data_IF_615028513432
#
_entry.id   IF_615028513432
#
_cell.length_a   1.000
_cell.length_b   1.000
_cell.length_c   1.000
_cell.angle_alpha   90.00
_cell.angle_beta   90.00
_cell.angle_gamma   90.00
#
_symmetry.space_group_name_H-M   'P 1'
#
loop_
_entity.id
_entity.type
_entity.pdbx_description
1 polymer ?
#
# COMPACT_ATOMS: atom_id res chain seq x y z
N UNK A 1 -11.91 27.11 4.59
CA UNK A 1 -10.77 26.97 5.27
C UNK A 1 -9.53 26.48 3.58
N UNK A 2 -9.68 27.54 2.62
CA UNK A 2 -9.19 27.11 1.51
C UNK A 2 -7.03 27.19 1.57
N UNK A 3 -6.51 26.00 1.88
CA UNK A 3 -5.21 26.32 1.96
C UNK A 3 -4.71 25.90 0.32
N UNK A 4 -4.04 27.05 -0.15
CA UNK A 4 -3.57 27.44 -1.64
C UNK A 4 -2.67 25.99 -1.26
N UNK A 5 -2.74 24.71 -2.14
CA UNK A 5 -1.75 24.06 -2.02
C UNK A 5 -0.22 24.48 -2.49
N UNK A 6 0.83 23.41 -1.61
CA UNK A 6 2.10 23.85 -1.71
C UNK A 6 2.24 23.61 -3.17
N UNK A 7 3.65 24.22 -3.39
CA UNK A 7 4.18 24.51 -4.46
C UNK A 7 4.51 22.85 -5.25
N UNK A 8 4.70 22.23 -6.52
CA UNK A 8 4.52 21.07 -7.20
C UNK A 8 6.11 20.24 -6.27
N UNK A 9 6.95 20.98 -5.42
CA UNK A 9 8.13 20.45 -4.80
C UNK A 9 7.81 19.96 -3.03
N UNK A 10 6.56 20.03 -2.95
CA UNK A 10 6.24 19.61 -1.57
C UNK A 10 5.81 18.76 -1.05
N UNK A 11 6.09 17.70 -0.39
CA UNK A 11 5.67 16.34 0.17
C UNK A 11 4.24 16.68 1.05
N UNK A 12 3.48 16.16 0.29
CA UNK A 12 1.84 16.44 0.43
C UNK A 12 1.20 15.92 1.34
N UNK A 13 1.95 14.75 1.54
CA UNK A 13 2.05 13.91 2.79
C UNK A 13 2.36 14.71 4.30
N UNK A 14 3.49 14.62 4.68
CA UNK A 14 4.02 15.78 5.32
C UNK A 14 3.52 17.08 5.93
N UNK A 15 3.17 17.68 4.37
CA UNK A 15 2.79 19.07 4.71
C UNK A 15 1.15 18.93 5.23
N UNK A 16 0.70 17.87 4.89
CA UNK A 16 -0.89 17.97 5.19
C UNK A 16 -1.01 16.99 7.00
N UNK A 17 0.06 16.29 7.42
CA UNK A 17 0.30 15.89 8.68
C UNK A 17 0.52 17.35 9.73
N UNK A 18 1.44 18.21 8.99
CA UNK A 18 1.92 19.34 9.67
C UNK A 18 0.95 20.27 9.78
N UNK A 19 0.00 20.15 8.77
CA UNK A 19 -1.56 20.86 9.06
C UNK A 19 -2.57 20.55 9.70
N UNK A 20 -2.20 19.08 10.14
CA UNK A 20 -3.39 18.76 11.03
C UNK A 20 -4.79 17.88 10.26
N UNK A 21 -4.69 18.18 9.21
CA UNK A 21 -5.95 17.67 7.79
C UNK A 21 -5.54 16.57 6.97
N UNK A 22 -4.54 15.50 7.86
CA UNK A 22 -4.10 14.27 7.13
C UNK A 22 -5.42 13.77 7.08
N UNK A 23 -6.15 13.67 7.93
CA UNK A 23 -7.38 12.59 7.69
C UNK A 23 -8.68 12.79 6.88
N UNK A 24 -8.88 14.02 6.33
CA UNK A 24 -9.84 14.00 5.56
C UNK A 24 -9.76 14.63 3.85
N UNK A 25 -8.41 14.50 3.07
CA UNK A 25 -8.24 14.98 1.71
C UNK A 25 -7.67 13.64 1.34
N UNK A 26 -8.18 13.41 0.17
CA UNK A 26 -7.13 12.84 -0.54
C UNK A 26 -5.80 13.00 -1.42
N UNK A 27 -4.96 12.88 -0.46
CA UNK A 27 -3.36 12.98 -0.37
C UNK A 27 -3.04 12.26 -1.69
N UNK A 28 -2.27 12.88 -2.56
CA UNK A 28 -1.52 12.26 -3.74
C UNK A 28 0.07 11.32 -3.19
N UNK A 29 0.10 10.49 -3.44
CA UNK A 29 1.74 9.97 -3.43
C UNK A 29 3.02 10.71 -4.16
N UNK A 30 3.75 10.89 -3.07
CA UNK A 30 5.52 11.88 -4.06
C UNK A 30 5.70 11.10 -4.95
N UNK A 31 5.95 11.24 -6.15
CA UNK A 31 6.01 9.78 -7.55
C UNK A 31 7.92 9.36 -6.91
N UNK A 32 9.01 10.66 -6.29
CA UNK A 32 9.62 10.11 -6.15
C UNK A 32 9.82 9.14 -4.75
N UNK A 33 9.06 9.21 -3.84
CA UNK A 33 8.95 8.11 -2.76
C UNK A 33 8.26 6.66 -3.33
N UNK A 34 7.39 6.81 -4.61
CA UNK A 34 6.82 6.00 -5.06
C UNK A 34 7.69 4.79 -5.90
N UNK A 35 8.86 5.92 -6.62
CA UNK A 35 9.52 5.34 -7.37
C UNK A 35 10.98 4.37 -6.67
N UNK A 36 11.24 4.71 -5.53
CA UNK A 36 12.12 4.71 -4.65
C UNK A 36 11.52 3.22 -4.04
N UNK A 37 10.05 3.08 -3.26
CA UNK A 37 9.68 1.88 -3.03
C UNK A 37 8.82 0.45 -3.99
N UNK A 38 9.06 1.36 -5.38
CA UNK A 38 9.09 0.15 -6.45
C UNK A 38 10.35 -0.99 -6.96
N UNK A 39 11.50 0.19 -6.82
CA UNK A 39 12.71 -0.54 -6.63
C UNK A 39 13.40 -0.83 -5.14
N UNK A 40 12.59 -1.17 -4.31
CA UNK A 40 12.46 -1.82 -3.12
C UNK A 40 11.92 -3.46 -3.15
N UNK A 41 10.61 -3.09 -4.39
CA UNK A 41 10.11 -4.09 -4.16
C UNK A 41 10.75 -4.97 -5.65
N UNK A 42 11.60 -4.95 -6.38
CA UNK A 42 12.45 -5.49 -6.95
C UNK A 42 12.01 -4.81 -8.94
N UNK A 43 12.09 -3.75 -8.92
CA UNK A 43 11.33 -3.39 -9.90
C UNK A 43 10.13 -3.68 -10.69
N UNK A 44 10.40 -3.30 -11.92
CA UNK A 44 8.91 -3.53 -12.85
C UNK A 44 7.31 -3.27 -12.09
N UNK A 45 7.26 -2.04 -12.53
CA UNK A 45 5.78 -1.12 -12.04
C UNK A 45 4.63 -1.65 -12.62
N UNK A 46 4.66 -2.41 -13.83
CA UNK A 46 3.45 -3.51 -14.48
C UNK A 46 3.48 -4.34 -13.59
N UNK A 47 4.18 -5.04 -12.63
CA UNK A 47 4.32 -6.61 -12.60
C UNK A 47 2.67 -6.69 -11.75
N UNK A 48 1.98 -7.18 -11.88
CA UNK A 48 0.80 -7.39 -11.87
C UNK A 48 0.98 -8.72 -10.42
N UNK A 49 1.06 -8.59 -9.07
CA UNK A 49 1.33 -9.07 -7.88
C UNK A 49 -0.22 -9.74 -7.81
N UNK A 50 -1.19 -9.35 -7.77
CA UNK A 50 -2.63 -10.07 -7.30
C UNK A 50 -3.84 -9.34 -8.37
N UNK A 51 -4.59 -10.30 -8.84
CA UNK A 51 -6.22 -9.69 -8.51
C UNK A 51 -6.96 -9.59 -7.29
N UNK A 52 -7.32 -8.19 -6.84
CA UNK A 52 -7.66 -8.21 -5.72
C UNK A 52 -9.61 -8.21 -5.94
N UNK A 53 -10.54 -8.99 -5.28
CA UNK A 53 -11.49 -8.77 -4.70
C UNK A 53 -12.27 -7.77 -4.38
N UNK A 54 -13.61 -7.53 -4.83
CA UNK A 54 -14.85 -8.24 -5.48
C UNK A 54 -14.25 -8.19 -6.59
N UNK A 55 -13.65 -6.76 -7.37
CA UNK A 55 -14.15 -5.90 -8.42
C UNK A 55 -13.03 -6.97 -9.55
N UNK A 56 -12.15 -7.87 -8.94
CA UNK A 56 -10.97 -8.29 -9.66
C UNK A 56 -10.12 -7.20 -10.29
N UNK A 57 -9.70 -6.39 -8.99
CA UNK A 57 -8.37 -4.75 -9.65
C UNK A 57 -7.43 -5.61 -9.78
N UNK A 58 -6.54 -4.96 -10.64
CA UNK A 58 -5.64 -5.38 -10.98
C UNK A 58 -4.43 -4.75 -10.00
N UNK A 59 -3.76 -5.12 -8.76
CA UNK A 59 -2.92 -5.15 -7.93
C UNK A 59 -1.48 -4.91 -8.83
N UNK A 60 -0.77 -4.22 -9.43
CA UNK A 60 0.19 -4.07 -9.89
C UNK A 60 1.69 -3.53 -8.99
N UNK A 61 2.86 -3.85 -8.85
CA UNK A 61 3.44 -3.53 -8.04
C UNK A 61 3.59 -2.01 -7.94
N UNK A 62 3.04 -1.22 -9.23
CA UNK A 62 3.37 0.50 -9.14
C UNK A 62 1.91 0.75 -7.67
N UNK A 63 1.08 0.39 -8.20
CA UNK A 63 -0.50 0.17 -7.67
C UNK A 63 -0.34 0.01 -5.48
N UNK A 64 0.33 -1.32 -5.59
CA UNK A 64 1.06 -1.73 -4.52
C UNK A 64 2.12 -0.50 -3.58
N UNK A 65 3.17 -0.13 -4.52
CA UNK A 65 3.66 1.05 -3.77
C UNK A 65 3.28 2.07 -3.18
N UNK A 66 2.46 2.47 -4.31
CA UNK A 66 1.54 3.54 -3.68
C UNK A 66 0.74 3.46 -2.22
N UNK A 67 0.01 2.15 -2.88
CA UNK A 67 -0.55 1.82 -1.20
C UNK A 67 0.64 2.01 0.35
N UNK A 68 1.69 1.43 -0.33
CA UNK A 68 2.59 1.42 1.05
C UNK A 68 3.68 3.13 1.52
N UNK A 69 3.34 3.91 0.23
CA UNK A 69 4.17 5.04 0.70
C UNK A 69 2.61 5.82 1.22
N UNK A 70 1.65 5.75 0.90
CA UNK A 70 0.60 6.20 1.64
C UNK A 70 0.12 5.96 2.70
N UNK A 71 0.77 4.70 2.95
CA UNK A 71 0.89 4.23 4.79
C UNK A 71 2.12 4.49 5.78
N UNK A 72 2.50 5.27 4.66
CA UNK A 72 3.84 5.56 5.58
C UNK A 72 5.02 4.68 5.46
N UNK A 73 5.19 3.83 5.09
CA UNK A 73 5.93 2.77 4.73
C UNK A 73 6.98 3.12 4.12
N UNK A 74 8.17 2.64 4.98
CA UNK A 74 9.50 3.09 4.46
C UNK A 74 10.27 2.35 3.30
N UNK A 75 10.97 2.41 2.03
CA UNK A 75 11.84 1.29 1.37
C UNK A 75 12.46 0.52 2.31
N UNK A 76 12.77 1.18 3.31
CA UNK A 76 14.16 0.33 3.98
C UNK A 76 13.34 -0.86 4.94
N UNK A 77 12.07 -0.68 5.38
CA UNK A 77 11.72 -1.91 6.19
C UNK A 77 11.70 -2.80 5.15
N UNK A 78 11.25 -4.19 5.94
CA UNK A 78 11.84 -5.64 4.93
C UNK A 78 9.99 -5.40 4.15
N UNK A 79 10.14 -6.03 2.94
CA UNK A 79 8.60 -5.74 1.97
C UNK A 79 7.69 -6.76 1.52
N UNK A 80 8.95 -7.90 2.17
CA UNK A 80 8.71 -9.20 2.06
C UNK A 80 7.07 -9.72 3.14
N UNK A 81 7.08 -9.06 3.99
CA UNK A 81 5.83 -9.73 5.02
C UNK A 81 4.38 -9.13 4.39
N UNK A 82 4.75 -7.69 3.84
CA UNK A 82 3.27 -7.33 3.13
C UNK A 82 3.11 -8.14 1.56
N UNK A 83 3.81 -8.02 1.23
CA UNK A 83 3.65 -8.89 -0.22
C UNK A 83 3.40 -10.24 -0.01
N UNK A 84 3.53 -10.75 1.02
CA UNK A 84 3.33 -12.33 1.19
C UNK A 84 2.21 -12.50 2.18
N UNK A 85 1.70 -11.18 2.76
CA UNK A 85 0.34 -11.12 3.23
C UNK A 85 -0.78 -10.56 2.30
N UNK A 86 -0.59 -9.76 1.35
CA UNK A 86 -1.58 -9.63 0.15
C UNK A 86 -2.12 -10.82 -0.48
N UNK A 87 -0.62 -11.57 -1.01
CA UNK A 87 -0.82 -12.50 -1.80
C UNK A 87 -1.66 -13.43 -1.14
N UNK A 88 -1.10 -13.70 0.00
CA UNK A 88 -1.99 -14.57 0.90
C UNK A 88 -3.87 -14.34 1.12
N UNK A 89 -4.13 -13.40 1.76
CA UNK A 89 -5.09 -12.22 1.17
C UNK A 89 -5.95 -12.37 -0.31
N UNK A 90 -5.36 -12.32 -1.30
CA UNK A 90 -5.77 -12.66 -2.38
C UNK A 90 -5.88 -14.22 -2.82
N UNK A 91 -5.58 -14.76 -1.62
CA UNK A 91 -5.90 -16.52 -2.04
C UNK A 91 -7.06 -16.51 -2.14
N UNK A 92 -7.80 -17.63 -3.14
CA UNK A 92 -9.51 -18.22 -2.89
C UNK A 92 -9.29 -18.85 -1.76
N UNK A 93 -8.40 -19.53 -0.81
CA UNK A 93 -8.85 -20.06 0.31
C UNK A 93 -9.22 -19.14 1.53
N UNK A 94 -8.86 -17.65 1.52
CA UNK A 94 -8.79 -17.02 2.37
C UNK A 94 -10.47 -15.82 2.34
N UNK A 95 -10.93 -16.37 1.24
CA UNK A 95 -12.09 -15.45 0.52
C UNK A 95 -12.62 -14.04 1.18
N UNK A 96 -11.68 -13.42 0.34
CA UNK A 96 -11.93 -12.07 0.58
C UNK A 96 -12.93 -11.34 0.01
N UNK A 97 -13.34 -12.01 -0.99
CA UNK A 97 -14.73 -11.18 -1.57
C UNK A 97 -16.03 -11.82 -0.31
N UNK A 98 -15.83 -12.26 0.25
CA UNK A 98 -16.92 -12.65 1.45
C UNK A 98 -16.55 -11.81 2.74
N UNK A 99 -15.25 -11.31 3.10
CA UNK A 99 -14.72 -10.21 4.16
C UNK A 99 -15.04 -8.84 3.23
N UNK A 100 -14.92 -8.16 1.93
CA UNK A 100 -15.26 -7.41 1.80
C UNK A 100 -16.48 -6.63 1.42
N UNK A 101 -17.10 -7.36 0.96
CA UNK A 101 -18.54 -7.69 0.66
C UNK A 101 -19.95 -7.28 1.93
N UNK A 102 -19.44 -7.59 3.13
CA UNK A 102 -20.19 -7.33 4.11
C UNK A 102 -20.69 -5.78 4.45
N UNK A 103 -22.25 -5.66 5.22
CA UNK A 103 -22.61 -4.58 5.12
C UNK A 103 -21.98 -3.86 6.33
N UNK A 104 -21.12 -4.38 7.48
CA UNK A 104 -20.20 -4.40 8.68
C UNK A 104 -18.88 -4.16 8.15
N UNK A 105 -18.35 -3.25 8.88
CA UNK A 105 -16.84 -3.04 8.85
C UNK A 105 -16.05 -4.58 9.00
N UNK A 106 -15.39 -5.07 8.84
CA UNK A 106 -14.28 -6.29 8.35
C UNK A 106 -13.37 -5.66 7.88
N UNK A 107 -12.22 -5.79 8.75
CA UNK A 107 -10.60 -5.66 8.36
C UNK A 107 -9.73 -6.83 8.61
N UNK A 108 -9.11 -7.79 7.93
CA UNK A 108 -8.10 -8.14 8.56
C UNK A 108 -7.10 -7.85 9.07
N UNK A 109 -6.32 -8.27 10.33
CA UNK A 109 -5.79 -8.19 10.97
C UNK A 109 -4.58 -9.40 10.52
N UNK A 110 -3.29 -8.61 10.41
CA UNK A 110 -1.81 -9.50 10.05
C UNK A 110 -1.19 -9.20 11.03
N UNK A 111 -0.90 -10.49 11.70
CA UNK A 111 0.52 -10.47 12.55
C UNK A 111 1.25 -11.76 11.95
N UNK A 112 2.57 -11.07 12.68
CA UNK A 112 4.07 -12.14 12.14
C UNK A 112 4.63 -12.31 13.35
N UNK A 113 4.66 -13.61 13.88
CA UNK A 113 5.15 -14.33 15.12
C UNK A 113 7.00 -14.54 14.72
N UNK A 114 7.25 -14.40 13.57
CA UNK A 114 8.52 -14.63 13.37
C UNK A 114 8.77 -13.30 12.65
N UNK A 115 10.50 -13.18 12.78
CA UNK A 115 10.95 -12.37 11.93
C UNK A 115 11.04 -12.93 10.17
N UNK A 116 10.56 -12.02 9.40
CA UNK A 116 10.26 -11.73 8.34
C UNK A 116 11.78 -11.94 7.74
N UNK A 117 12.45 -13.05 7.00
CA UNK A 117 13.88 -13.28 6.63
C UNK A 117 13.42 -12.61 5.18
N UNK A 118 14.33 -12.35 4.26
CA UNK A 118 14.51 -11.23 3.13
C UNK A 118 14.35 -11.91 1.93
N UNK A 119 14.40 -13.13 2.04
CA UNK A 119 15.11 -14.31 1.16
C UNK A 119 13.16 -15.02 0.55
N UNK A 120 12.09 -15.20 0.93
CA UNK A 120 11.50 -16.71 0.88
C UNK A 120 10.23 -16.16 0.23
N UNK A 121 10.23 -15.47 -0.93
CA UNK A 121 8.84 -15.69 -2.02
C UNK A 121 9.49 -14.82 -3.35
N UNK A 122 10.20 -16.22 -3.58
CA UNK A 122 10.48 -16.85 -5.21
C UNK A 122 8.84 -17.30 -5.73
#
# INVERSE_FOLDING_TARGET
MTATPPNDNVDLIEWYFEKGVDRWLPVSSNPEKVAAMIESLGGEPDHLEAGIPPRGGSLTREVLAINLVLAGCLPAYPKGFVRAAVLALASPHFNLNGVQATTHMAAPLLLSMAPFDRHSVE
#
